data_IF_524535828755
#
_entry.id   IF_524535828755
#
_cell.length_a   1.000
_cell.length_b   1.000
_cell.length_c   1.000
_cell.angle_alpha   90.00
_cell.angle_beta   90.00
_cell.angle_gamma   90.00
#
_symmetry.space_group_name_H-M   'P 1'
#
loop_
_entity.id
_entity.type
_entity.pdbx_description
1 polymer ?
#
# COMPACT_ATOMS: atom_id res chain seq x y z
N UNK A 1 -22.14 1.48 -11.52
CA UNK A 1 -21.09 1.79 -11.06
C UNK A 1 -20.02 1.60 -11.83
N UNK A 2 -19.15 2.84 -12.83
CA UNK A 2 -18.04 2.83 -13.06
C UNK A 2 -17.49 1.82 -12.09
N UNK A 3 -16.30 0.57 -12.61
CA UNK A 3 -15.44 -0.31 -12.19
C UNK A 3 -14.20 1.24 -11.99
N UNK A 4 -14.39 1.40 -10.39
CA UNK A 4 -12.55 2.07 -10.28
C UNK A 4 -11.40 1.63 -10.79
N UNK A 5 -10.96 2.63 -12.13
CA UNK A 5 -9.77 1.70 -12.25
C UNK A 5 -8.32 2.73 -11.92
N UNK A 6 -6.82 1.94 -11.43
CA UNK A 6 -6.05 2.77 -11.19
C UNK A 6 -5.60 3.72 -11.94
N UNK A 7 -5.54 5.24 -11.72
CA UNK A 7 -4.93 5.77 -12.46
C UNK A 7 -3.49 6.00 -13.05
N UNK A 8 -2.97 6.44 -14.41
CA UNK A 8 -1.47 6.07 -14.78
C UNK A 8 -0.74 6.78 -13.66
N UNK A 9 0.24 5.72 -13.34
CA UNK A 9 1.48 6.10 -12.49
C UNK A 9 2.20 7.86 -12.65
N UNK A 10 2.37 7.83 -13.95
CA UNK A 10 2.96 9.33 -14.44
C UNK A 10 1.93 10.47 -14.58
N UNK A 11 0.45 10.09 -14.63
CA UNK A 11 -0.75 11.37 -14.59
C UNK A 11 -0.76 11.74 -13.01
N UNK A 12 -0.41 10.69 -12.19
CA UNK A 12 -0.99 10.84 -10.86
C UNK A 12 0.39 11.77 -10.20
N UNK A 13 1.44 11.40 -10.59
CA UNK A 13 2.56 12.04 -10.20
C UNK A 13 2.92 13.16 -10.99
N UNK A 14 2.16 13.60 -11.89
CA UNK A 14 2.33 15.25 -12.30
C UNK A 14 1.45 16.00 -11.39
N UNK A 15 0.21 15.19 -11.44
CA UNK A 15 -0.81 16.15 -10.16
C UNK A 15 -0.71 16.18 -8.94
N UNK A 16 0.27 15.54 -8.32
CA UNK A 16 0.50 15.34 -6.75
C UNK A 16 1.59 16.89 -6.85
N UNK A 17 2.31 16.82 -7.89
CA UNK A 17 3.49 17.77 -8.00
C UNK A 17 3.03 19.09 -8.50
N UNK A 18 1.51 19.40 -9.57
CA UNK A 18 0.85 20.24 -9.13
C UNK A 18 0.33 21.03 -8.24
N UNK A 19 0.01 19.84 -7.11
CA UNK A 19 -0.71 20.51 -5.69
C UNK A 19 0.53 20.86 -4.96
N UNK A 20 1.86 20.51 -5.31
CA UNK A 20 3.16 20.76 -4.26
C UNK A 20 3.08 19.65 -3.05
N UNK A 21 2.18 18.79 -3.47
CA UNK A 21 2.95 17.24 -2.33
C UNK A 21 3.91 16.71 -2.18
N UNK A 22 4.66 16.52 -1.21
CA UNK A 22 5.91 15.78 -1.03
C UNK A 22 6.04 14.56 -0.67
N UNK A 23 4.66 13.63 -1.87
CA UNK A 23 4.45 12.26 -2.19
C UNK A 23 4.60 12.09 -3.36
N UNK A 24 4.98 10.25 -3.78
CA UNK A 24 4.99 10.40 -5.07
C UNK A 24 3.90 9.13 -5.29
N UNK A 25 3.71 8.60 -6.34
CA UNK A 25 2.40 7.63 -6.73
C UNK A 25 2.45 6.17 -5.99
N UNK A 26 4.03 5.13 -5.87
CA UNK A 26 3.56 4.91 -4.54
C UNK A 26 3.99 4.74 -3.61
N UNK A 27 4.57 6.00 -3.15
CA UNK A 27 4.36 6.31 -1.52
C UNK A 27 2.73 6.05 -1.16
N UNK A 28 2.27 7.17 -2.00
CA UNK A 28 0.64 7.21 -1.72
C UNK A 28 0.09 6.36 -1.40
N UNK A 29 0.01 5.18 -3.22
CA UNK A 29 -0.08 3.95 -2.91
C UNK A 29 -0.80 2.72 -1.57
N UNK A 30 0.68 3.12 -1.64
CA UNK A 30 1.47 2.38 -0.10
C UNK A 30 0.78 2.58 1.27
N UNK A 31 0.78 4.16 1.22
CA UNK A 31 -0.10 4.57 2.56
C UNK A 31 -1.72 4.04 2.40
N UNK A 32 -2.16 4.44 1.20
CA UNK A 32 -3.41 4.32 0.89
C UNK A 32 -4.03 2.59 1.53
N UNK A 33 -3.32 1.61 0.77
CA UNK A 33 -3.41 0.39 0.84
C UNK A 33 -3.17 -0.35 2.32
N UNK A 34 -2.35 0.07 3.17
CA UNK A 34 -1.99 0.06 4.85
C UNK A 34 -3.14 0.63 5.36
N UNK A 35 -3.85 1.80 4.84
CA UNK A 35 -4.72 2.17 5.71
C UNK A 35 -5.91 1.22 5.69
N UNK A 36 -6.28 0.62 4.46
CA UNK A 36 -7.09 -0.06 4.23
C UNK A 36 -7.07 -1.43 4.68
N UNK A 37 -5.79 -1.89 4.36
CA UNK A 37 -5.36 -3.38 5.34
C UNK A 37 -5.63 -3.03 7.09
N UNK A 38 -5.33 -1.97 7.92
CA UNK A 38 -5.44 -1.50 9.05
C UNK A 38 -6.66 -1.20 9.92
N UNK A 39 -7.94 -1.16 8.47
CA UNK A 39 -9.38 -1.05 8.52
C UNK A 39 -10.00 0.21 8.57
N UNK A 40 -9.36 0.85 8.17
CA UNK A 40 -9.94 2.77 7.70
C UNK A 40 -10.59 2.23 6.59
N UNK A 41 -12.03 2.81 6.57
CA UNK A 41 -13.22 2.43 5.97
C UNK A 41 -13.54 3.32 5.12
N UNK A 42 -13.82 3.22 3.69
CA UNK A 42 -14.21 3.76 2.73
C UNK A 42 -15.20 4.97 2.66
N UNK A 43 -16.40 4.55 4.08
CA UNK A 43 -17.85 5.07 3.68
C UNK A 43 -17.72 6.81 4.41
N UNK A 44 -16.76 7.22 4.68
CA UNK A 44 -16.71 7.86 5.41
C UNK A 44 -14.98 9.14 5.06
N UNK A 45 -15.18 10.27 5.48
CA UNK A 45 -13.82 11.00 4.94
C UNK A 45 -12.35 10.99 6.08
N UNK A 46 -12.62 9.98 6.71
CA UNK A 46 -11.72 10.08 7.98
C UNK A 46 -10.38 9.81 7.49
N UNK A 47 -10.10 9.09 6.08
CA UNK A 47 -8.91 8.61 5.60
C UNK A 47 -8.46 9.74 4.78
N UNK A 48 -8.84 11.16 4.67
CA UNK A 48 -8.37 12.54 4.08
C UNK A 48 -7.74 12.88 5.37
N UNK A 49 -8.21 13.07 6.73
CA UNK A 49 -8.08 13.93 7.53
C UNK A 49 -6.58 13.12 7.85
N UNK A 50 -6.32 11.95 7.75
CA UNK A 50 -5.25 11.17 7.72
C UNK A 50 -3.99 10.81 7.10
N UNK A 51 -4.79 11.08 5.30
CA UNK A 51 -3.35 12.13 4.35
C UNK A 51 -3.21 12.60 4.87
N UNK A 52 -3.66 14.21 5.09
CA UNK A 52 -3.37 15.19 5.43
C UNK A 52 -2.45 15.57 6.31
N UNK A 53 -2.65 14.91 7.30
CA UNK A 53 -1.82 15.08 8.38
C UNK A 53 -0.69 14.82 8.67
N UNK A 54 -0.44 13.40 7.26
CA UNK A 54 0.87 12.46 6.95
C UNK A 54 1.41 13.40 5.99
N UNK A 55 0.99 14.03 5.00
CA UNK A 55 1.89 14.62 3.63
C UNK A 55 1.52 16.54 4.20
N UNK A 56 0.72 17.07 4.19
CA UNK A 56 0.50 18.48 4.27
C UNK A 56 0.41 19.11 5.48
N UNK A 57 0.89 18.75 6.72
CA UNK A 57 0.35 19.40 8.24
C UNK A 57 -1.14 19.81 8.30
N UNK A 58 -1.38 18.77 7.85
CA UNK A 58 -2.80 18.93 8.40
C UNK A 58 -4.02 19.90 6.90
N UNK A 59 -3.13 20.05 6.36
CA UNK A 59 -3.83 21.21 5.69
C UNK A 59 -4.39 20.54 4.29
N UNK A 60 -6.11 20.60 3.75
CA UNK A 60 -6.33 19.99 2.62
C UNK A 60 -5.81 20.07 1.08
N UNK A 61 -6.14 18.95 0.64
CA UNK A 61 -5.58 18.64 -0.39
C UNK A 61 -6.39 19.66 -1.39
N UNK A 62 -5.78 20.59 -2.67
CA UNK A 62 -6.42 20.40 -3.87
C UNK A 62 -7.75 19.38 -4.28
N UNK A 63 -8.37 20.09 -5.13
CA UNK A 63 -9.87 18.92 -5.32
C UNK A 63 -9.51 18.12 -6.51
N UNK A 64 -8.38 18.06 -6.95
CA UNK A 64 -7.87 17.76 -8.41
C UNK A 64 -7.47 16.49 -8.27
N UNK A 65 -6.13 16.98 -6.92
CA UNK A 65 -5.64 15.72 -6.49
C UNK A 65 -6.28 14.99 -5.70
N UNK A 66 -7.48 15.52 -4.90
CA UNK A 66 -8.36 14.60 -4.54
C UNK A 66 -9.35 13.77 -5.13
N UNK A 67 -9.54 14.24 -6.21
CA UNK A 67 -10.57 13.33 -7.06
C UNK A 67 -9.35 12.20 -7.30
N UNK A 68 -8.42 12.13 -7.88
CA UNK A 68 -7.52 11.21 -8.32
C UNK A 68 -7.46 10.17 -7.32
N UNK A 69 -7.00 10.36 -6.11
CA UNK A 69 -7.05 9.63 -4.87
C UNK A 69 -7.81 8.97 -4.39
N UNK A 70 -9.12 10.04 -4.16
CA UNK A 70 -10.49 8.80 -3.73
C UNK A 70 -10.65 7.38 -5.07
N UNK A 71 -10.53 7.93 -6.30
CA UNK A 71 -10.20 6.91 -7.24
C UNK A 71 -9.31 6.06 -7.19
N UNK A 72 -8.13 6.33 -6.85
CA UNK A 72 -6.98 5.23 -6.45
C UNK A 72 -7.69 4.59 -5.21
N UNK A 73 -8.09 5.05 -4.04
CA UNK A 73 -8.30 4.47 -2.72
C UNK A 73 -9.58 3.22 -3.11
N UNK A 74 -10.75 3.86 -3.48
CA UNK A 74 -11.71 2.92 -4.14
C UNK A 74 -11.48 1.37 -4.38
N UNK A 75 -11.05 1.74 -6.02
CA UNK A 75 -9.46 0.80 -6.69
C UNK A 75 -9.17 -0.26 -5.66
N UNK A 76 -8.07 0.25 -5.33
CA UNK A 76 -7.41 -1.05 -4.29
C UNK A 76 -8.37 -1.15 -2.94
N UNK A 77 -9.37 -0.89 -2.33
CA UNK A 77 -10.55 -1.77 -1.73
C UNK A 77 -11.10 -2.72 -2.46
N UNK A 78 -11.15 -2.15 -3.61
CA UNK A 78 -12.01 -3.32 -4.62
C UNK A 78 -10.94 -4.31 -5.00
N UNK A 79 -10.14 -4.53 -4.65
CA UNK A 79 -8.96 -5.19 -5.22
C UNK A 79 -8.82 -6.44 -3.55
N UNK A 80 -8.62 -5.22 -2.67
CA UNK A 80 -8.43 -6.25 -1.63
C UNK A 80 -9.92 -6.88 -0.68
N UNK A 81 -10.67 -6.32 -0.71
CA UNK A 81 -12.12 -6.66 -0.68
C UNK A 81 -12.51 -7.91 -1.57
N UNK A 82 -12.05 -8.31 -2.68
CA UNK A 82 -12.16 -9.10 -3.93
C UNK A 82 -11.92 -10.47 -3.34
N UNK A 83 -12.60 -11.95 -3.92
CA UNK A 83 -12.65 -12.40 -3.39
C UNK A 83 -10.87 -13.24 -4.44
N UNK A 84 -10.46 -12.66 -5.22
CA UNK A 84 -9.73 -13.04 -6.16
C UNK A 84 -8.18 -13.04 -5.87
N UNK A 85 -8.29 -11.99 -4.56
CA UNK A 85 -6.57 -11.88 -4.05
C UNK A 85 -5.94 -11.37 -4.78
N UNK A 86 -6.09 -10.74 -6.24
CA UNK A 86 -5.39 -9.80 -6.55
C UNK A 86 -5.01 -8.03 -5.96
N UNK A 87 -3.93 -7.78 -5.98
CA UNK A 87 -3.80 -7.08 -5.04
C UNK A 87 -2.88 -5.61 -6.55
N UNK A 88 -2.82 -4.55 -6.99
CA UNK A 88 -2.02 -4.22 -8.22
C UNK A 88 -0.56 -2.96 -7.31
N UNK A 89 0.33 -3.26 -7.32
CA UNK A 89 1.23 -2.29 -7.00
C UNK A 89 1.46 -1.00 -7.68
N UNK A 90 0.94 -0.04 -7.60
CA UNK A 90 1.00 1.61 -8.59
C UNK A 90 2.55 1.65 -8.02
N UNK A 91 3.31 1.42 -9.13
CA UNK A 91 4.92 1.45 -8.65
C UNK A 91 5.46 1.84 -10.55
N UNK A 92 6.68 2.80 -10.30
CA UNK A 92 7.43 3.07 -11.91
C UNK A 92 7.09 1.86 -12.92
N UNK A 93 7.27 1.82 -14.11
CA UNK A 93 7.01 0.74 -14.79
C UNK A 93 8.71 0.43 -15.18
N UNK A 94 8.98 -0.62 -15.01
CA UNK A 94 10.47 -1.14 -16.01
C UNK A 94 10.52 -1.55 -17.01
N UNK A 95 11.33 -1.08 -17.74
CA UNK A 95 11.45 -0.96 -19.28
C UNK A 95 12.85 -1.13 -19.68
N UNK A 96 13.93 -1.16 -19.14
CA UNK A 96 15.34 -1.26 -19.35
C UNK A 96 15.94 -1.57 -17.71
N UNK A 97 17.49 -1.67 -17.90
CA UNK A 97 18.10 -2.04 -16.49
C UNK A 97 18.33 -0.72 -16.27
N UNK A 98 18.16 0.57 -16.39
CA UNK A 98 18.46 1.63 -15.83
C UNK A 98 16.98 1.59 -14.84
N UNK A 99 15.55 1.48 -15.46
CA UNK A 99 14.60 1.43 -15.07
C UNK A 99 14.29 0.11 -13.66
N UNK A 100 15.37 -0.86 -13.68
CA UNK A 100 15.33 -1.81 -12.55
C UNK A 100 15.49 -0.61 -11.28
N UNK A 101 16.43 0.05 -11.29
CA UNK A 101 16.64 0.83 -10.04
C UNK A 101 15.52 1.58 -9.57
N UNK A 102 15.04 2.44 -10.34
CA UNK A 102 13.61 3.18 -9.96
C UNK A 102 12.44 2.16 -9.89
N UNK A 103 12.19 1.30 -10.13
CA UNK A 103 11.56 0.39 -10.22
C UNK A 103 11.62 -0.17 -8.10
N UNK A 104 12.84 -0.86 -8.39
CA UNK A 104 12.60 -1.46 -7.04
C UNK A 104 12.37 -0.30 -5.52
N UNK A 105 13.17 0.94 -6.43
CA UNK A 105 12.92 1.93 -4.85
C UNK A 105 11.28 2.64 -5.01
N UNK A 106 10.52 2.41 -6.69
CA UNK A 106 9.07 2.39 -6.06
C UNK A 106 8.87 1.93 -5.17
N UNK A 107 9.03 -0.14 -5.43
CA UNK A 107 8.46 -0.91 -4.70
C UNK A 107 9.08 -0.94 -3.09
N UNK A 108 10.17 -0.26 -2.58
CA UNK A 108 10.65 0.15 -1.50
C UNK A 108 9.60 0.48 -0.71
N UNK A 109 9.68 2.10 -1.45
CA UNK A 109 8.63 3.51 -1.46
C UNK A 109 7.19 2.57 -0.81
N UNK A 110 6.93 1.95 -1.63
CA UNK A 110 5.39 1.05 -1.59
C UNK A 110 5.60 0.79 0.00
N UNK A 111 6.17 -0.45 0.17
CA UNK A 111 6.19 -0.97 1.79
C UNK A 111 6.30 -0.15 2.61
N UNK A 112 7.56 0.89 2.31
CA UNK A 112 7.71 1.61 3.62
C UNK A 112 6.65 2.33 4.45
N UNK A 113 5.68 2.81 2.77
CA UNK A 113 4.29 3.90 3.01
C UNK A 113 3.12 2.69 3.55
N UNK A 114 3.19 1.30 3.04
CA UNK A 114 2.29 0.32 3.73
C UNK A 114 2.40 0.22 5.15
N UNK A 115 3.33 0.31 5.93
CA UNK A 115 3.83 0.01 7.28
C UNK A 115 3.36 1.65 7.37
N UNK A 116 3.73 2.22 7.26
CA UNK A 116 3.22 4.14 7.45
C UNK A 116 1.63 3.82 7.91
N UNK A 117 1.03 3.81 6.87
CA UNK A 117 -0.64 3.58 6.54
C UNK A 117 -1.03 2.28 7.49
N UNK A 118 -0.63 1.28 7.58
CA UNK A 118 -1.05 0.42 9.17
C UNK A 118 -1.03 1.07 10.33
N UNK A 119 0.11 1.78 10.63
CA UNK A 119 0.14 2.46 11.38
C UNK A 119 -0.39 3.81 12.01
N UNK A 120 -1.14 4.42 10.90
CA UNK A 120 -1.89 5.49 10.85
C UNK A 120 -3.38 4.68 11.04
N UNK A 121 -3.80 3.31 10.65
CA UNK A 121 -4.89 2.94 11.21
C UNK A 121 -5.14 2.56 12.67
N UNK A 122 -4.05 2.77 13.34
CA UNK A 122 -4.01 2.61 15.19
C UNK A 122 -4.34 1.14 15.40
N UNK A 123 -3.74 0.17 15.04
CA UNK A 123 -4.14 -1.38 15.13
C UNK A 123 -3.18 -1.96 16.29
N UNK A 124 -4.19 -2.71 16.56
CA UNK A 124 -3.41 -3.02 18.19
C UNK A 124 -2.48 -4.34 17.43
N UNK A 125 -1.54 -4.10 17.62
CA UNK A 125 -0.59 -5.17 17.01
C UNK A 125 0.11 -5.85 18.02
N UNK A 126 -0.25 -5.96 19.76
CA UNK A 126 -0.34 -6.53 20.76
C UNK A 126 -0.84 -8.11 20.43
N UNK A 127 -2.13 -7.91 20.02
CA UNK A 127 -3.02 -9.15 20.13
C UNK A 127 -2.35 -9.22 18.58
N UNK A 128 -2.09 -9.13 17.77
CA UNK A 128 -1.72 -9.67 15.84
C UNK A 128 -1.37 -11.28 16.24
N UNK A 129 -2.14 -11.98 15.17
CA UNK A 129 -1.53 -13.60 15.48
C UNK A 129 -0.01 -13.81 15.07
N UNK A 130 0.65 -14.96 15.16
CA UNK A 130 2.03 -14.98 14.72
C UNK A 130 2.18 -14.65 13.10
N UNK A 131 1.40 -14.88 12.28
CA UNK A 131 1.33 -15.03 11.04
C UNK A 131 0.94 -13.63 10.27
N UNK A 132 0.69 -12.49 11.28
CA UNK A 132 0.33 -10.93 10.67
C UNK A 132 1.65 -10.43 11.54
N UNK A 133 2.00 -10.77 12.20
CA UNK A 133 3.66 -10.36 13.01
C UNK A 133 4.83 -10.61 12.28
N UNK A 134 4.66 -12.30 11.50
CA UNK A 134 5.60 -12.30 10.64
C UNK A 134 5.61 -11.43 9.04
N UNK A 135 4.45 -11.14 8.71
CA UNK A 135 4.22 -10.45 7.32
C UNK A 135 4.43 -9.01 7.54
N UNK A 136 4.40 -8.86 8.81
CA UNK A 136 5.05 -7.23 9.12
C UNK A 136 6.56 -7.24 9.16
N UNK A 137 7.15 -8.37 9.75
CA UNK A 137 8.31 -8.12 9.67
C UNK A 137 9.20 -8.37 8.86
N UNK A 138 8.32 -9.33 7.48
CA UNK A 138 8.89 -9.60 6.41
C UNK A 138 8.99 -8.63 5.52
N UNK A 139 8.19 -7.65 5.43
CA UNK A 139 7.70 -6.36 5.07
C UNK A 139 9.01 -5.06 5.34
N UNK A 140 8.89 -5.44 6.83
CA UNK A 140 9.87 -4.47 7.60
C UNK A 140 11.47 -4.59 6.61
N UNK A 141 12.05 -6.50 6.79
CA UNK A 141 12.94 -6.16 5.54
C UNK A 141 13.08 -6.33 4.44
N UNK A 142 12.11 -6.40 3.09
CA UNK A 142 11.70 -5.82 2.27
C UNK A 142 11.85 -4.40 1.94
N UNK A 143 11.76 -3.30 3.15
CA UNK A 143 12.02 -2.15 2.87
C UNK A 143 13.48 -1.78 2.81
N UNK A 144 13.97 -2.86 3.14
CA UNK A 144 15.32 -2.54 3.32
C UNK A 144 16.65 -2.89 2.50
N UNK A 145 15.70 -3.14 1.09
CA UNK A 145 15.96 -3.97 -0.27
C UNK A 145 16.56 -3.04 -0.63
N UNK A 146 17.69 -3.08 -1.09
CA UNK A 146 18.49 -2.43 -2.65
C UNK A 146 18.82 -3.48 -3.86
N UNK A 147 18.98 -2.78 -4.90
CA UNK A 147 19.75 -3.47 -6.20
C UNK A 147 21.14 -3.48 -5.95
N UNK A 148 21.80 -4.44 -6.11
CA UNK A 148 23.41 -4.14 -6.42
C UNK A 148 23.75 -4.20 -7.37
N UNK A 149 24.63 -2.88 -8.04
CA UNK A 149 25.07 -2.63 -9.14
C UNK A 149 26.19 -3.96 -9.84
N UNK A 150 27.05 -4.68 -8.52
CA UNK A 150 27.79 -5.42 -9.09
C UNK A 150 27.20 -7.05 -9.14
N UNK A 151 26.15 -6.91 -9.32
CA UNK A 151 25.04 -8.51 -9.01
C UNK A 151 24.90 -8.80 -10.56
N UNK A 152 24.01 -9.72 -10.62
CA UNK A 152 23.40 -9.66 -12.10
C UNK A 152 22.01 -9.37 -12.15
N UNK A 153 21.71 -8.16 -12.93
CA UNK A 153 20.46 -7.27 -12.89
C UNK A 153 19.36 -8.27 -13.24
N UNK A 154 19.65 -9.27 -14.48
CA UNK A 154 18.55 -9.80 -15.11
C UNK A 154 18.22 -10.50 -14.14
N UNK A 155 18.96 -11.50 -12.60
CA UNK A 155 18.74 -12.28 -11.64
C UNK A 155 17.52 -11.50 -10.83
N UNK A 156 18.40 -10.74 -10.26
CA UNK A 156 17.70 -9.68 -9.55
C UNK A 156 16.09 -9.00 -10.04
N UNK A 157 16.00 -8.76 -11.01
CA UNK A 157 14.53 -8.52 -11.70
C UNK A 157 13.63 -9.65 -11.54
N UNK A 158 14.36 -10.69 -12.18
CA UNK A 158 13.33 -11.78 -11.31
C UNK A 158 13.15 -12.36 -9.89
N UNK A 159 13.72 -11.96 -9.17
CA UNK A 159 13.75 -12.16 -7.62
C UNK A 159 12.89 -11.08 -7.19
N UNK A 160 12.98 -9.77 -8.14
CA UNK A 160 11.90 -8.73 -7.40
C UNK A 160 10.89 -8.63 -7.83
N UNK A 161 10.62 -9.68 -8.87
CA UNK A 161 8.86 -10.12 -8.74
C UNK A 161 8.29 -10.89 -7.86
N UNK A 162 9.24 -12.03 -7.52
CA UNK A 162 8.89 -12.96 -6.37
C UNK A 162 8.51 -12.12 -5.03
N UNK A 163 9.16 -11.21 -4.68
CA UNK A 163 9.27 -10.27 -3.76
C UNK A 163 8.19 -9.40 -4.38
N UNK A 164 7.56 -9.09 -4.90
CA UNK A 164 6.26 -8.22 -4.95
C UNK A 164 5.42 -9.10 -4.51
N UNK A 165 5.38 -10.89 -5.04
CA UNK A 165 4.28 -11.53 -4.81
C UNK A 165 4.25 -11.67 -3.62
N UNK A 166 5.28 -11.81 -2.72
CA UNK A 166 5.24 -12.03 -1.53
C UNK A 166 4.73 -10.79 -0.30
N UNK A 167 5.16 -9.14 -0.96
CA UNK A 167 4.71 -8.32 -0.51
C UNK A 167 3.31 -8.52 -0.76
N UNK A 168 2.17 -8.93 -1.95
CA UNK A 168 0.82 -9.04 -1.89
C UNK A 168 -0.12 -10.13 -0.94
N UNK A 169 0.96 -11.30 -0.66
CA UNK A 169 0.66 -12.61 -0.01
C UNK A 169 0.61 -11.58 1.81
N UNK A 170 1.63 -11.10 2.16
CA UNK A 170 1.64 -9.99 3.60
C UNK A 170 0.39 -9.20 3.59
N UNK A 171 0.50 -8.44 2.79
CA UNK A 171 -0.80 -7.21 2.49
C UNK A 171 -2.09 -8.00 2.55
N UNK A 172 -2.19 -9.41 1.73
CA UNK A 172 -3.83 -10.08 2.26
C UNK A 172 -3.75 -10.88 4.26
N UNK A 173 -2.71 -10.88 4.32
CA UNK A 173 -2.24 -11.36 5.84
C UNK A 173 -3.06 -10.82 6.86
N UNK A 174 -2.05 -9.15 6.18
CA UNK A 174 -2.65 -8.43 7.77
C UNK A 174 -3.88 -7.96 6.96
N UNK A 175 -4.54 -7.52 6.32
CA UNK A 175 -5.77 -7.22 5.82
C UNK A 175 -6.47 -8.19 5.99
N UNK A 176 -6.59 -9.78 6.39
CA UNK A 176 -7.56 -10.41 7.20
C UNK A 176 -7.41 -10.58 8.26
N UNK A 177 -6.66 -10.62 8.82
CA UNK A 177 -6.30 -9.97 10.57
C UNK A 177 -6.77 -9.27 10.75
N UNK A 178 -7.69 -8.09 10.21
CA UNK A 178 -7.33 -6.60 11.16
C UNK A 178 -9.15 -6.17 10.63
N UNK A 179 -9.31 -6.84 9.39
CA UNK A 179 -10.77 -6.57 8.57
C UNK A 179 -11.44 -7.48 8.53
N UNK A 180 -11.01 -8.67 8.30
CA UNK A 180 -12.40 -9.75 8.05
C UNK A 180 -12.02 -10.93 9.17
N UNK A 181 -11.49 -10.60 10.06
CA UNK A 181 -11.86 -11.84 11.66
C UNK A 181 -12.63 -11.61 12.33
N UNK A 182 -13.51 -12.49 11.95
CA UNK A 182 -14.83 -12.78 12.89
C UNK A 182 -14.71 -12.51 14.47
N UNK A 183 -15.73 -12.03 15.05
CA UNK A 183 -15.70 -11.98 16.39
C UNK A 183 -16.03 -13.22 17.09
N UNK A 184 -14.36 -13.58 18.04
CA UNK A 184 -14.59 -14.96 18.77
C UNK A 184 -15.82 -15.50 19.52
N UNK A 185 -16.39 -16.34 18.83
CA UNK A 185 -17.53 -16.80 19.53
C UNK A 185 -17.48 -17.35 20.83
N UNK A 186 -17.68 -16.75 22.00
CA UNK A 186 -17.21 -16.98 23.39
C UNK A 186 -18.28 -17.93 23.27
N UNK A 187 -17.26 -19.19 23.87
CA UNK A 187 -18.26 -20.48 24.28
C UNK A 187 -19.06 -20.43 25.11
N UNK A 188 -20.25 -20.41 24.40
CA UNK A 188 -21.48 -20.45 25.57
C UNK A 188 -21.53 -21.80 26.12
N UNK A 189 -20.90 -21.65 27.45
CA UNK A 189 -20.80 -22.95 28.47
C UNK A 189 -22.35 -23.40 29.16
N UNK A 190 -23.21 -23.97 28.33
CA UNK A 190 -24.68 -24.78 28.79
C UNK A 190 -24.33 -25.55 29.65
#
# INVERSE_FOLDING_TARGET
>A
MSEATFPSYNQLASDLQSASLAINPAELHGLLAGMLAGGVTVDDASWQALIFDYTNDGLGWPQQALTQVKQLFLATHSELASRDFKLTLLVPVNHDDEALYQFADGVVDWVNHFISGLGLAAIDLTRASSDAKEALQDLEEIAKLAIDEEDDLQQQAQLLEQIIEHIKACVFTLYIEFCKSEPAVKPMIH
#
